data_IF_721239662761
#
_entry.id   IF_721239662761
#
_cell.length_a   1.000
_cell.length_b   1.000
_cell.length_c   1.000
_cell.angle_alpha   90.00
_cell.angle_beta   90.00
_cell.angle_gamma   90.00
#
_symmetry.space_group_name_H-M   'P 1'
#
loop_
_entity.id
_entity.type
_entity.pdbx_description
1 polymer ?
#
# COMPACT_ATOMS: atom_id res chain seq x y z
N UNK A 1 -7.34 33.31 -73.67
CA UNK A 1 -8.08 33.38 -72.72
C UNK A 1 -7.72 32.01 -72.15
N UNK A 2 -6.04 31.59 -71.24
CA UNK A 2 -5.93 30.33 -70.61
C UNK A 2 -6.80 29.96 -69.46
N UNK A 3 -7.69 29.04 -69.79
CA UNK A 3 -9.09 28.68 -68.66
C UNK A 3 -8.30 27.72 -67.66
N UNK A 4 -8.43 28.67 -66.12
CA UNK A 4 -7.84 27.88 -64.82
C UNK A 4 -8.36 26.86 -64.65
N UNK A 5 -8.10 25.28 -65.40
CA UNK A 5 -8.26 23.86 -64.83
C UNK A 5 -7.54 23.62 -63.75
N UNK A 6 -7.19 24.48 -63.21
CA UNK A 6 -6.20 23.83 -61.91
C UNK A 6 -6.92 24.28 -60.30
N UNK A 7 -7.49 25.49 -60.12
CA UNK A 7 -7.97 26.12 -59.18
C UNK A 7 -9.41 25.37 -58.58
N UNK A 8 -9.95 24.83 -59.68
CA UNK A 8 -11.13 24.05 -58.98
C UNK A 8 -10.60 23.01 -58.79
N UNK A 9 -9.99 22.20 -58.86
CA UNK A 9 -9.36 20.57 -58.31
C UNK A 9 -8.94 20.74 -57.41
N UNK A 10 -7.89 21.99 -57.00
CA UNK A 10 -7.90 22.34 -55.36
C UNK A 10 -8.58 22.94 -54.83
N UNK A 11 -9.68 23.61 -54.86
CA UNK A 11 -11.08 23.88 -54.14
C UNK A 11 -11.38 22.95 -53.64
N UNK A 12 -12.08 21.92 -54.97
CA UNK A 12 -12.50 20.79 -54.24
C UNK A 12 -12.25 19.20 -53.47
N UNK A 13 -10.82 19.50 -53.42
CA UNK A 13 -9.61 18.81 -52.62
C UNK A 13 -9.70 19.49 -51.41
N UNK A 14 -9.86 20.74 -51.13
CA UNK A 14 -9.72 21.56 -50.04
C UNK A 14 -10.83 21.33 -49.37
N UNK A 15 -12.14 21.28 -50.04
CA UNK A 15 -13.52 21.36 -49.43
C UNK A 15 -13.95 19.93 -48.63
N UNK A 16 -12.87 18.67 -50.10
CA UNK A 16 -13.17 17.40 -49.48
C UNK A 16 -12.47 17.11 -47.55
N UNK A 17 -11.11 17.62 -48.11
CA UNK A 17 -10.67 17.60 -47.11
C UNK A 17 -11.20 18.18 -45.59
N UNK A 18 -11.55 19.47 -45.39
CA UNK A 18 -12.66 19.97 -44.50
C UNK A 18 -13.51 18.79 -44.15
N UNK A 19 -14.53 18.41 -45.03
CA UNK A 19 -15.83 17.33 -44.59
C UNK A 19 -14.77 16.22 -44.15
N UNK A 20 -14.16 15.92 -44.36
CA UNK A 20 -13.22 14.58 -43.60
C UNK A 20 -12.89 14.70 -42.47
N UNK A 21 -12.14 16.00 -42.01
CA UNK A 21 -11.92 16.41 -41.12
C UNK A 21 -13.47 16.44 -39.95
N UNK A 22 -14.26 17.56 -40.21
CA UNK A 22 -15.75 17.70 -39.74
C UNK A 22 -15.84 16.01 -39.28
N UNK A 23 -16.30 15.15 -40.16
CA UNK A 23 -16.40 13.75 -39.73
C UNK A 23 -15.77 13.58 -38.87
N UNK A 24 -14.60 13.38 -39.11
CA UNK A 24 -13.58 12.41 -38.78
C UNK A 24 -13.82 13.09 -36.88
N UNK A 25 -13.99 14.38 -36.85
CA UNK A 25 -14.29 15.19 -35.40
C UNK A 25 -16.08 14.75 -34.67
N UNK A 26 -16.93 14.23 -35.40
CA UNK A 26 -18.05 14.22 -35.36
C UNK A 26 -18.03 12.32 -34.45
N UNK A 27 -17.16 11.65 -35.34
CA UNK A 27 -17.19 10.38 -35.37
C UNK A 27 -16.33 10.17 -33.84
N UNK A 28 -15.23 11.08 -33.43
CA UNK A 28 -14.97 11.14 -32.51
C UNK A 28 -15.63 11.21 -31.10
N UNK A 29 -16.65 12.31 -31.41
CA UNK A 29 -17.37 12.76 -30.44
C UNK A 29 -18.71 12.30 -29.76
N UNK A 30 -18.80 11.64 -30.63
CA UNK A 30 -20.16 10.38 -30.89
C UNK A 30 -19.46 9.16 -29.90
N UNK A 31 -18.17 8.41 -30.38
CA UNK A 31 -17.12 7.88 -29.21
C UNK A 31 -17.12 8.02 -28.46
N UNK A 32 -16.92 9.30 -27.74
CA UNK A 32 -16.37 9.63 -26.48
C UNK A 32 -17.79 10.07 -25.69
N UNK A 33 -18.66 10.34 -25.97
CA UNK A 33 -20.01 10.20 -25.73
C UNK A 33 -20.65 9.02 -25.29
N UNK A 34 -20.35 8.29 -26.21
CA UNK A 34 -20.89 6.92 -25.56
C UNK A 34 -20.19 5.76 -24.67
N UNK A 35 -18.90 6.07 -24.89
CA UNK A 35 -18.27 5.85 -24.09
C UNK A 35 -18.39 6.32 -22.61
N UNK A 36 -18.62 7.56 -22.48
CA UNK A 36 -19.15 8.71 -21.47
C UNK A 36 -20.42 7.96 -20.53
N UNK A 37 -21.32 7.52 -21.41
CA UNK A 37 -22.70 6.58 -21.12
C UNK A 37 -22.44 5.65 -20.54
N UNK A 38 -21.52 4.47 -21.39
CA UNK A 38 -20.74 3.15 -20.39
C UNK A 38 -20.32 3.44 -19.54
N UNK A 39 -19.44 4.24 -19.03
CA UNK A 39 -18.92 4.56 -17.63
C UNK A 39 -19.78 4.95 -16.81
N UNK A 40 -20.95 5.80 -17.20
CA UNK A 40 -21.79 6.27 -16.05
C UNK A 40 -22.95 5.12 -15.80
N UNK A 41 -23.07 3.78 -16.83
CA UNK A 41 -24.13 2.43 -16.51
C UNK A 41 -23.66 1.83 -15.86
N UNK A 42 -22.12 1.52 -16.29
CA UNK A 42 -21.20 0.57 -15.47
C UNK A 42 -21.08 1.36 -13.85
N UNK A 43 -20.72 2.84 -13.95
CA UNK A 43 -20.57 2.96 -12.28
C UNK A 43 -22.22 3.06 -11.55
N UNK A 44 -22.86 2.85 -11.81
CA UNK A 44 -24.59 2.88 -11.27
C UNK A 44 -24.65 1.14 -10.99
N UNK A 45 -24.21 0.46 -11.51
CA UNK A 45 -24.19 -0.78 -11.58
C UNK A 45 -23.38 -1.52 -10.20
N UNK A 46 -22.20 -0.65 -10.44
CA UNK A 46 -21.14 -1.00 -8.95
C UNK A 46 -21.96 -0.49 -7.83
N UNK A 47 -22.12 1.07 -7.80
CA UNK A 47 -22.52 1.29 -6.68
C UNK A 47 -23.74 0.65 -6.28
N UNK A 48 -24.61 0.34 -7.17
CA UNK A 48 -25.51 -0.53 -6.47
C UNK A 48 -25.22 -2.11 -6.05
N UNK A 49 -24.34 -2.49 -6.85
CA UNK A 49 -24.22 -3.52 -6.08
C UNK A 49 -23.20 -3.74 -4.98
N UNK A 50 -22.60 -2.65 -4.34
CA UNK A 50 -21.66 -2.81 -3.56
C UNK A 50 -22.65 -2.21 -2.09
N UNK A 51 -24.24 -1.81 -2.36
CA UNK A 51 -25.05 -1.09 -1.49
C UNK A 51 -25.18 -2.60 -0.83
N UNK A 52 -25.81 -3.57 -2.20
CA UNK A 52 -26.76 -4.96 -2.25
C UNK A 52 -25.27 -5.83 -1.25
N UNK A 53 -24.56 -5.79 -1.77
CA UNK A 53 -23.03 -6.34 -0.88
C UNK A 53 -22.17 -5.95 -0.46
N UNK A 54 -22.56 -5.41 0.85
CA UNK A 54 -21.41 -4.12 1.71
C UNK A 54 -21.10 -5.62 2.82
N UNK A 55 -21.92 -6.23 2.99
CA UNK A 55 -21.65 -7.31 4.48
C UNK A 55 -20.67 -8.05 3.84
N UNK A 56 -21.08 -9.00 2.27
CA UNK A 56 -20.40 -9.88 1.72
C UNK A 56 -18.84 -9.11 1.49
N UNK A 57 -18.54 -8.04 0.82
CA UNK A 57 -17.41 -7.15 0.64
C UNK A 57 -16.70 -7.02 2.28
N UNK A 58 -17.55 -7.02 2.77
CA UNK A 58 -17.33 -6.77 4.25
C UNK A 58 -16.10 -8.08 5.04
N UNK A 59 -17.08 -9.66 4.92
CA UNK A 59 -16.60 -10.38 5.09
C UNK A 59 -15.41 -11.33 4.27
N UNK A 60 -15.94 -11.29 2.94
CA UNK A 60 -14.92 -11.93 2.11
C UNK A 60 -13.37 -11.19 1.45
N UNK A 61 -12.10 -11.55 2.06
CA UNK A 61 -11.14 -10.60 1.51
C UNK A 61 -11.17 -11.13 -0.22
N UNK A 62 -11.65 -12.07 -0.99
CA UNK A 62 -11.21 -11.84 -2.32
C UNK A 62 -12.25 -11.52 -3.06
N UNK A 63 -13.33 -11.39 -2.77
CA UNK A 63 -14.39 -10.58 -3.20
C UNK A 63 -13.88 -9.00 -2.87
N UNK A 64 -13.27 -8.88 -1.70
CA UNK A 64 -13.12 -7.42 -1.53
C UNK A 64 -11.66 -6.71 -2.70
N UNK A 65 -10.99 -7.36 -2.77
CA UNK A 65 -9.84 -7.14 -3.89
C UNK A 65 -10.25 -7.41 -5.02
N UNK A 66 -11.02 -8.26 -5.72
CA UNK A 66 -12.30 -8.38 -6.81
C UNK A 66 -12.69 -6.75 -6.95
N UNK A 67 -13.82 -6.55 -5.76
CA UNK A 67 -14.44 -5.14 -5.64
C UNK A 67 -13.47 -3.87 -6.30
N UNK A 68 -12.00 -3.76 -5.78
CA UNK A 68 -11.54 -3.15 -5.03
C UNK A 68 -10.67 -2.89 -7.24
N UNK A 69 -10.16 -4.03 -7.45
CA UNK A 69 -9.99 -3.89 -8.77
C UNK A 69 -11.03 -3.37 -9.93
N UNK A 70 -11.71 -4.11 -9.96
CA UNK A 70 -13.01 -3.44 -10.48
C UNK A 70 -13.09 -1.49 -10.50
N UNK A 71 -12.74 -1.17 -9.34
CA UNK A 71 -12.98 0.57 -9.00
C UNK A 71 -11.80 0.62 -9.61
N UNK A 72 -10.29 0.18 -9.03
CA UNK A 72 -9.33 0.91 -9.54
C UNK A 72 -9.36 0.64 -11.74
N UNK A 73 -9.63 -0.15 -11.91
CA UNK A 73 -9.84 -0.35 -13.54
C UNK A 73 -10.33 1.18 -14.35
N UNK A 74 -11.32 2.23 -13.19
CA UNK A 74 -11.67 2.87 -14.02
C UNK A 74 -11.28 3.80 -13.69
N UNK A 75 -10.35 3.78 -12.45
CA UNK A 75 -9.68 5.49 -12.26
C UNK A 75 -10.71 5.76 -10.86
N UNK A 76 -11.43 4.91 -10.56
CA UNK A 76 -11.79 4.97 -9.12
C UNK A 76 -11.38 4.77 -7.86
N UNK A 77 -10.84 5.47 -7.00
CA UNK A 77 -10.46 4.79 -5.78
C UNK A 77 -11.61 4.66 -4.15
N UNK A 78 -11.69 3.52 -4.23
CA UNK A 78 -13.03 3.06 -3.12
C UNK A 78 -12.37 3.75 -1.99
N UNK A 79 -11.09 4.04 -1.42
CA UNK A 79 -10.49 4.49 -0.45
C UNK A 79 -10.97 6.03 -0.38
N UNK A 80 -10.72 6.77 -0.96
CA UNK A 80 -11.09 8.29 -1.44
C UNK A 80 -12.53 8.68 -0.61
N UNK A 81 -13.04 8.65 0.61
CA UNK A 81 -13.91 9.41 0.62
C UNK A 81 -14.16 10.88 0.63
N UNK A 82 -15.21 11.44 0.53
CA UNK A 82 -15.50 12.73 0.25
C UNK A 82 -14.57 14.17 0.44
N UNK A 83 -14.01 14.05 1.45
CA UNK A 83 -13.51 15.29 1.91
C UNK A 83 -12.08 15.73 1.60
N UNK A 84 -12.07 14.78 0.46
CA UNK A 84 -10.33 15.20 -0.42
C UNK A 84 -11.44 16.45 -1.26
N UNK A 85 -11.04 17.39 -1.33
CA UNK A 85 -10.95 18.58 -2.17
C UNK A 85 -9.85 18.78 -2.76
N UNK A 86 -9.00 17.46 -3.46
CA UNK A 86 -7.83 17.99 -3.54
C UNK A 86 -7.79 18.06 -5.73
N UNK A 87 -7.41 19.59 -5.72
CA UNK A 87 -7.02 20.11 -7.08
C UNK A 87 -6.54 18.68 -7.65
N UNK A 88 -7.08 18.36 -8.98
CA UNK A 88 -6.23 17.80 -10.06
C UNK A 88 -6.55 16.58 -10.37
N UNK A 89 -7.38 15.97 -10.74
CA UNK A 89 -7.19 15.14 -12.26
C UNK A 89 -8.29 14.61 -12.38
N UNK A 90 -8.95 14.96 -13.86
CA UNK A 90 -10.09 14.26 -14.72
C UNK A 90 -11.74 13.73 -13.70
N UNK A 91 -12.24 15.02 -14.71
CA UNK A 91 -13.93 15.28 -14.57
C UNK A 91 -14.75 14.12 -13.90
N UNK A 92 -14.15 12.71 -13.78
CA UNK A 92 -14.82 11.61 -13.27
C UNK A 92 -14.71 11.40 -11.68
N UNK A 93 -13.70 12.10 -11.11
CA UNK A 93 -13.88 12.44 -9.49
C UNK A 93 -14.58 12.28 -8.66
N UNK A 94 -15.65 11.75 -8.83
CA UNK A 94 -16.71 11.60 -7.56
C UNK A 94 -16.45 10.92 -6.95
N UNK A 95 -16.37 11.20 -5.64
CA UNK A 95 -16.19 10.56 -4.28
C UNK A 95 -17.13 9.67 -4.11
N UNK A 96 -16.63 8.23 -4.31
CA UNK A 96 -16.73 6.88 -3.85
C UNK A 96 -17.03 6.61 -2.44
N UNK A 97 -15.88 6.78 -1.56
CA UNK A 97 -16.12 6.66 -0.31
C UNK A 97 -16.96 7.04 0.64
N UNK A 98 -17.74 7.95 0.33
CA UNK A 98 -19.32 8.46 1.12
C UNK A 98 -19.90 7.32 0.66
N UNK A 99 -20.13 6.76 -0.31
CA UNK A 99 -21.58 6.19 -1.36
C UNK A 99 -21.77 4.43 -1.04
N UNK A 100 -20.29 3.52 -0.78
CA UNK A 100 -19.64 2.54 -0.67
C UNK A 100 -19.50 2.21 0.51
N UNK A 101 -19.56 3.01 1.75
CA UNK A 101 -19.62 2.42 3.21
C UNK A 101 -18.35 1.79 3.76
N UNK A 102 -17.20 1.33 2.61
CA UNK A 102 -15.84 1.02 2.44
C UNK A 102 -14.53 1.36 3.27
N UNK A 103 -14.79 2.39 2.50
CA UNK A 103 -14.16 3.94 3.08
C UNK A 103 -13.82 3.85 4.95
N UNK A 104 -14.99 3.77 5.72
CA UNK A 104 -15.38 3.91 7.03
C UNK A 104 -14.76 2.20 7.30
N UNK A 105 -14.80 1.32 7.19
CA UNK A 105 -14.04 0.05 7.52
C UNK A 105 -12.47 -0.03 7.08
N UNK A 106 -11.98 1.03 6.23
CA UNK A 106 -10.66 0.83 5.75
C UNK A 106 -10.28 1.93 6.95
N UNK A 107 -10.63 3.20 7.31
CA UNK A 107 -10.63 3.91 8.25
C UNK A 107 -10.32 3.49 9.92
N UNK A 108 -11.06 3.19 10.03
CA UNK A 108 -11.53 1.75 11.45
C UNK A 108 -10.14 0.75 11.61
N UNK A 109 -10.06 -0.07 10.42
CA UNK A 109 -8.88 -0.36 10.12
C UNK A 109 -7.66 -0.36 10.65
N UNK A 110 -7.22 1.46 9.40
CA UNK A 110 -6.54 2.34 9.51
C UNK A 110 -6.23 2.92 11.12
N UNK A 111 -7.16 2.49 12.01
CA UNK A 111 -6.95 3.10 13.32
C UNK A 111 -6.39 2.02 14.10
N UNK A 112 -6.93 0.96 14.10
CA UNK A 112 -6.64 -0.24 14.60
C UNK A 112 -4.96 -1.26 14.35
N UNK A 113 -4.66 -0.66 13.05
CA UNK A 113 -3.27 -0.27 13.13
C UNK A 113 -2.49 -0.02 13.91
N UNK A 114 -2.77 1.61 13.79
CA UNK A 114 -2.29 2.62 14.54
C UNK A 114 -2.21 1.77 15.96
N UNK A 115 -3.16 1.50 16.68
CA UNK A 115 -3.01 1.08 18.10
C UNK A 115 -2.23 -0.15 18.18
N UNK A 116 -2.41 -1.04 17.25
CA UNK A 116 -1.31 -2.06 17.63
C UNK A 116 0.08 -1.78 17.98
N UNK A 117 0.10 -0.85 16.28
CA UNK A 117 1.60 0.05 16.42
C UNK A 117 2.08 0.38 17.49
N UNK A 118 1.87 0.96 17.69
CA UNK A 118 1.54 2.05 19.06
C UNK A 118 1.82 1.20 20.24
N UNK A 119 0.82 0.40 20.63
CA UNK A 119 0.98 -0.84 22.06
C UNK A 119 2.10 -1.20 21.84
N UNK A 120 3.07 -2.21 20.77
CA UNK A 120 3.84 -2.70 20.63
C UNK A 120 5.67 -2.21 20.39
N UNK A 121 5.32 -0.81 20.40
CA UNK A 121 5.83 0.07 20.19
C UNK A 121 7.63 0.15 20.72
N UNK A 122 7.81 0.23 22.29
CA UNK A 122 8.44 -0.15 23.41
C UNK A 122 8.89 -1.65 23.27
N UNK A 123 8.50 -2.28 22.71
CA UNK A 123 8.64 -3.89 22.40
C UNK A 123 9.47 -4.09 20.80
N UNK A 124 9.46 -3.68 20.17
CA UNK A 124 10.02 -3.60 18.85
C UNK A 124 10.49 -2.42 17.62
N UNK A 125 10.82 -1.53 18.45
CA UNK A 125 10.99 -0.15 18.03
C UNK A 125 10.00 0.47 17.07
N UNK A 126 9.12 -0.14 16.77
CA UNK A 126 8.60 0.49 15.91
C UNK A 126 8.25 -0.20 14.56
N UNK A 127 8.79 -1.87 14.22
CA UNK A 127 9.18 -2.76 12.98
C UNK A 127 7.93 -3.71 13.64
N UNK A 128 7.15 -4.58 12.39
CA UNK A 128 6.21 -5.39 13.08
C UNK A 128 6.13 -6.22 11.89
N UNK A 129 6.45 -7.44 11.81
CA UNK A 129 6.30 -8.37 10.61
C UNK A 129 4.85 -8.13 10.05
N UNK A 130 4.31 -8.68 8.95
CA UNK A 130 3.01 -8.20 8.41
C UNK A 130 1.94 -9.50 9.10
N UNK A 131 2.49 -10.85 9.01
CA UNK A 131 1.86 -11.96 9.48
C UNK A 131 1.73 -11.33 11.30
N UNK A 132 2.70 -10.80 12.28
CA UNK A 132 2.24 -11.05 13.15
C UNK A 132 1.22 -9.69 13.61
N UNK A 133 1.16 -8.57 12.95
CA UNK A 133 0.59 -7.65 12.56
C UNK A 133 -1.09 -8.34 12.81
N UNK A 134 -1.17 -9.04 11.44
CA UNK A 134 -2.44 -9.79 11.22
C UNK A 134 -3.07 -10.73 12.47
N UNK A 135 -2.39 -11.16 12.52
CA UNK A 135 -2.69 -12.00 13.92
C UNK A 135 -3.13 -10.87 15.09
N UNK A 136 -2.46 -10.18 15.46
CA UNK A 136 -3.12 -9.09 16.57
C UNK A 136 -4.31 -8.18 16.16
N UNK A 137 -4.34 -8.23 14.90
CA UNK A 137 -5.43 -7.64 14.38
C UNK A 137 -6.76 -8.71 14.41
N UNK A 138 -6.23 -9.77 14.18
CA UNK A 138 -7.62 -10.76 14.23
C UNK A 138 -8.09 -10.96 15.69
N UNK A 139 -7.01 -10.91 16.39
CA UNK A 139 -7.38 -10.83 17.85
C UNK A 139 -8.13 -10.07 18.62
N UNK A 140 -7.75 -8.76 18.03
CA UNK A 140 -8.27 -7.92 18.14
C UNK A 140 -10.35 -6.97 18.10
N UNK A 141 -10.07 -8.15 16.85
CA UNK A 141 -11.17 -7.64 16.04
C UNK A 141 -12.11 -9.01 16.86
N UNK A 142 -11.91 -10.23 17.40
CA UNK A 142 -12.15 -11.20 17.47
C UNK A 142 -13.07 -11.89 16.34
N UNK A 143 -11.99 -11.81 15.28
CA UNK A 143 -12.57 -12.24 14.18
C UNK A 143 -11.44 -13.33 13.65
N UNK A 144 -11.97 -14.72 12.85
CA UNK A 144 -11.52 -16.09 12.23
C UNK A 144 -10.27 -15.18 11.64
N UNK A 145 -9.31 -16.23 11.83
CA UNK A 145 -8.34 -15.85 10.44
C UNK A 145 -8.24 -16.10 9.22
N UNK A 146 -8.06 -14.80 8.42
CA UNK A 146 -8.42 -14.89 7.04
C UNK A 146 -9.55 -13.78 6.80
N UNK A 147 -10.18 -13.19 7.47
CA UNK A 147 -10.90 -12.26 7.49
C UNK A 147 -10.28 -11.10 6.68
N UNK A 148 -9.36 -10.55 6.86
CA UNK A 148 -8.31 -9.83 6.83
C UNK A 148 -7.18 -10.35 5.72
N UNK A 149 -7.05 -9.65 4.47
CA UNK A 149 -5.44 -9.94 3.76
C UNK A 149 -4.21 -9.06 3.97
N UNK A 150 -3.09 -8.81 3.99
CA UNK A 150 -2.49 -8.12 3.60
C UNK A 150 -2.69 -7.08 2.93
N UNK A 151 -3.06 -7.13 1.68
CA UNK A 151 -3.65 -5.83 1.37
C UNK A 151 -4.54 -4.91 1.63
N UNK A 152 -5.35 -5.51 2.63
CA UNK A 152 -6.31 -4.79 3.32
C UNK A 152 -5.15 -3.59 4.18
N UNK A 153 -4.23 -4.14 4.85
CA UNK A 153 -3.22 -3.19 5.59
C UNK A 153 -2.41 -2.36 5.07
N UNK A 154 -2.10 -3.20 3.55
CA UNK A 154 -1.48 -2.10 2.64
C UNK A 154 -2.46 -0.99 2.41
N UNK A 155 -3.69 -1.24 2.54
CA UNK A 155 -4.30 -0.18 2.09
C UNK A 155 -4.84 0.98 2.87
N UNK A 156 -4.95 0.44 4.07
CA UNK A 156 -4.58 0.96 5.67
C UNK A 156 -3.39 2.03 5.71
N UNK A 157 -2.35 1.20 5.03
CA UNK A 157 -0.95 1.84 5.31
C UNK A 157 -0.82 3.60 4.61
N UNK A 158 -1.67 3.62 3.37
CA UNK A 158 -1.95 4.14 2.17
C UNK A 158 -2.81 5.19 2.70
N UNK A 159 -4.01 5.08 3.57
CA UNK A 159 -4.28 5.92 4.17
C UNK A 159 -3.86 6.53 5.35
N UNK A 160 -2.63 6.00 5.98
CA UNK A 160 -2.33 6.81 7.13
C UNK A 160 -0.31 7.52 6.30
N UNK A 161 -0.65 7.77 4.99
CA UNK A 161 0.12 7.87 4.76
C UNK A 161 1.07 9.26 4.57
N UNK A 162 -0.67 10.37 4.10
CA UNK A 162 -0.23 12.09 4.80
C UNK A 162 0.07 12.35 6.02
N UNK A 163 -0.61 11.21 6.93
CA UNK A 163 0.06 11.37 8.09
C UNK A 163 1.35 12.25 8.64
N UNK A 164 2.30 11.71 8.16
CA UNK A 164 3.84 11.85 8.00
C UNK A 164 4.46 11.08 9.36
N UNK A 165 3.70 10.16 10.28
CA UNK A 165 4.02 9.70 11.22
C UNK A 165 5.31 8.32 10.63
N UNK A 166 5.89 7.91 9.21
CA UNK A 166 6.20 7.07 9.11
C UNK A 166 5.71 5.88 8.87
N UNK A 167 4.41 5.78 8.60
CA UNK A 167 3.99 4.17 8.49
C UNK A 167 4.28 3.86 6.75
N UNK A 168 4.45 3.15 6.58
CA UNK A 168 5.47 2.29 5.63
C UNK A 168 5.61 0.73 5.64
N UNK A 169 5.64 -0.11 4.50
CA UNK A 169 5.73 -1.58 4.19
C UNK A 169 7.13 -1.34 3.53
N UNK A 170 7.49 -2.04 4.57
CA UNK A 170 9.56 -2.36 4.32
C UNK A 170 9.49 -3.54 3.92
N UNK A 171 10.24 -3.67 2.95
CA UNK A 171 10.64 -5.75 2.18
C UNK A 171 11.75 -5.52 3.00
N UNK A 172 11.89 -6.84 3.92
CA UNK A 172 13.17 -7.16 4.17
C UNK A 172 13.73 -8.93 3.91
N UNK A 173 14.50 -8.91 3.28
CA UNK A 173 14.41 -10.33 2.46
C UNK A 173 13.36 -10.78 1.98
N UNK A 174 12.65 -11.99 2.69
CA UNK A 174 12.07 -12.61 1.71
C UNK A 174 10.40 -12.01 2.55
N UNK A 175 10.61 -11.56 3.35
CA UNK A 175 9.64 -10.71 4.62
C UNK A 175 8.98 -9.34 4.58
N UNK A 176 7.72 -8.93 4.67
CA UNK A 176 7.04 -8.09 4.44
C UNK A 176 7.15 -7.23 5.80
N UNK A 177 7.41 -6.23 6.26
CA UNK A 177 7.49 -5.23 7.69
C UNK A 177 6.68 -4.40 7.81
N UNK A 178 5.71 -3.72 8.88
CA UNK A 178 5.12 -2.50 8.70
C UNK A 178 6.18 -1.67 9.47
N UNK A 179 6.61 -0.44 9.41
CA UNK A 179 7.30 0.12 9.98
C UNK A 179 6.57 1.52 10.62
N UNK A 180 6.55 2.08 11.63
CA UNK A 180 5.41 2.66 12.27
C UNK A 180 6.12 4.42 12.85
N UNK A 181 7.66 4.48 12.34
CA UNK A 181 8.32 5.63 13.26
C UNK A 181 9.29 5.78 11.85
N UNK A 182 8.90 7.40 12.00
CA UNK A 182 9.77 8.40 10.45
C UNK A 182 11.20 7.68 10.49
N UNK A 183 11.93 7.01 11.35
CA UNK A 183 13.65 6.45 11.32
C UNK A 183 13.66 5.74 9.97
N UNK A 184 14.64 6.14 9.16
CA UNK A 184 15.14 4.86 8.13
C UNK A 184 15.72 4.13 8.68
N UNK A 185 15.49 3.21 7.91
CA UNK A 185 16.72 1.82 7.90
C UNK A 185 17.63 1.83 6.95
N UNK A 186 18.83 1.77 7.51
CA UNK A 186 19.65 1.93 6.54
C UNK A 186 20.45 0.55 6.27
N UNK A 187 21.52 0.16 5.11
CA UNK A 187 21.58 -0.87 4.16
C UNK A 187 22.01 -2.30 5.20
N UNK A 188 22.97 -1.46 6.11
CA UNK A 188 23.49 -2.55 7.55
C UNK A 188 22.39 -2.97 8.39
N UNK A 189 21.75 -1.98 8.69
CA UNK A 189 20.19 -2.67 9.79
C UNK A 189 19.40 -3.64 8.74
N UNK A 190 18.71 -2.74 7.45
CA UNK A 190 17.82 -4.14 7.05
C UNK A 190 19.11 -5.73 6.73
N UNK A 191 19.99 -5.33 6.56
CA UNK A 191 21.03 -6.82 6.15
C UNK A 191 20.88 -7.26 7.64
N UNK A 192 20.87 -6.51 9.08
CA UNK A 192 20.99 -7.04 10.16
C UNK A 192 20.03 -7.97 10.53
N UNK A 193 18.54 -7.25 10.00
CA UNK A 193 17.03 -7.66 10.28
C UNK A 193 16.55 -8.95 9.32
N UNK A 194 17.26 -8.81 8.40
CA UNK A 194 16.93 -9.83 7.41
C UNK A 194 17.64 -11.13 8.19
N UNK A 195 19.19 -11.16 8.20
CA UNK A 195 19.47 -12.24 9.25
C UNK A 195 18.84 -12.28 10.72
N UNK A 196 18.68 -11.71 11.03
CA UNK A 196 17.41 -11.64 12.52
C UNK A 196 16.48 -13.04 11.77
N UNK A 197 15.89 -12.59 10.87
CA UNK A 197 14.36 -13.81 10.62
C UNK A 197 15.08 -14.83 10.44
N UNK A 198 16.24 -15.20 10.21
CA UNK A 198 16.61 -16.58 9.51
C UNK A 198 16.98 -17.27 11.15
N UNK A 199 17.49 -16.89 12.10
CA UNK A 199 17.93 -16.98 13.08
C UNK A 199 16.93 -16.45 14.27
N UNK A 200 15.70 -16.56 14.36
CA UNK A 200 14.61 -16.55 15.17
C UNK A 200 14.79 -14.98 16.34
N UNK A 201 15.08 -14.02 15.54
CA UNK A 201 15.85 -13.15 16.16
C UNK A 201 17.18 -12.96 17.33
N UNK A 202 17.85 -13.70 17.15
CA UNK A 202 18.89 -13.85 17.80
C UNK A 202 20.19 -13.40 16.91
N UNK A 203 21.16 -12.82 17.26
CA UNK A 203 22.49 -11.98 16.41
C UNK A 203 23.56 -12.01 17.26
N UNK A 204 24.78 -12.36 16.98
CA UNK A 204 26.17 -12.26 17.72
C UNK A 204 27.07 -12.02 16.80
N UNK A 205 27.86 -10.93 17.08
CA UNK A 205 28.67 -10.16 16.99
C UNK A 205 29.54 -10.83 16.18
N UNK A 206 30.42 -12.05 16.35
CA UNK A 206 31.49 -13.07 15.82
C UNK A 206 30.48 -13.46 14.11
N UNK A 207 29.28 -13.92 14.82
CA UNK A 207 28.36 -14.69 13.76
C UNK A 207 28.49 -13.43 12.52
N UNK A 208 27.79 -12.42 12.84
CA UNK A 208 27.57 -11.23 11.54
C UNK A 208 29.17 -11.12 10.74
N UNK A 209 30.00 -10.51 11.55
CA UNK A 209 31.45 -10.24 11.17
C UNK A 209 31.47 -11.55 9.76
N UNK A 210 31.63 -13.02 10.08
CA UNK A 210 32.27 -14.17 9.56
C UNK A 210 30.89 -14.40 8.15
N UNK A 211 29.61 -13.94 8.87
CA UNK A 211 28.56 -13.89 7.69
C UNK A 211 28.58 -13.13 6.71
N UNK A 212 28.59 -11.70 6.58
CA UNK A 212 28.21 -11.36 6.00
C UNK A 212 30.26 -10.28 5.73
N UNK A 213 31.12 -10.41 5.99
CA UNK A 213 32.64 -10.54 5.96
C UNK A 213 32.97 -8.88 6.43
N UNK A 214 32.00 -8.47 7.52
CA UNK A 214 32.27 -6.96 8.12
C UNK A 214 33.46 -6.90 9.09
N UNK A 215 33.87 -6.17 9.09
CA UNK A 215 34.73 -5.74 10.18
C UNK A 215 34.36 -5.56 11.62
N UNK A 216 35.16 -5.74 12.62
CA UNK A 216 34.72 -4.89 14.10
C UNK A 216 33.85 -3.88 14.21
N UNK A 217 34.46 -2.76 13.61
CA UNK A 217 34.15 -1.22 13.88
C UNK A 217 32.48 -1.20 13.21
N UNK A 218 32.46 -1.47 12.33
CA UNK A 218 30.94 -1.68 11.47
C UNK A 218 30.35 -2.29 12.22
N UNK A 219 30.58 -3.71 11.99
CA UNK A 219 29.31 -4.57 13.26
C UNK A 219 29.11 -3.70 14.49
N UNK A 220 30.35 -3.11 15.09
CA UNK A 220 29.58 -2.98 16.55
C UNK A 220 28.59 -1.76 16.04
N UNK A 221 29.06 -0.73 15.09
CA UNK A 221 28.43 0.69 15.06
C UNK A 221 27.04 0.34 14.57
N UNK A 222 26.82 -0.87 14.01
CA UNK A 222 25.57 -1.36 13.32
C UNK A 222 24.79 -2.06 14.17
N UNK A 223 25.22 -2.70 15.05
CA UNK A 223 24.61 -3.32 16.19
C UNK A 223 24.23 -1.91 17.31
N UNK A 224 25.12 -1.15 17.65
CA UNK A 224 24.55 0.31 18.78
C UNK A 224 23.77 1.11 18.25
N UNK A 225 23.56 1.08 16.31
CA UNK A 225 22.59 1.69 15.78
C UNK A 225 21.11 0.69 16.38
N UNK A 226 20.88 -0.37 15.68
CA UNK A 226 19.87 -1.04 15.89
C UNK A 226 19.50 -0.85 17.81
N UNK A 227 20.36 -1.15 18.37
CA UNK A 227 19.93 -0.84 20.50
C UNK A 227 19.78 0.53 20.62
N UNK A 228 20.49 1.37 20.35
CA UNK A 228 20.54 2.89 20.88
C UNK A 228 19.62 3.71 19.82
N UNK A 229 20.03 3.74 18.80
CA UNK A 229 19.16 4.60 17.95
C UNK A 229 17.82 4.08 17.46
N UNK A 230 17.88 3.07 17.49
CA UNK A 230 16.41 2.61 16.30
C UNK A 230 15.60 2.30 17.74
N UNK A 231 15.84 1.69 18.36
CA UNK A 231 15.45 0.66 19.35
C UNK A 231 14.78 -0.49 19.02
N UNK A 232 15.10 -1.27 17.91
CA UNK A 232 14.71 -2.26 16.93
C UNK A 232 15.30 -3.27 18.13
N UNK A 233 16.22 -3.66 19.07
CA UNK A 233 16.77 -4.46 19.16
C UNK A 233 17.49 -4.42 20.29
N UNK A 234 17.10 -5.69 21.68
CA UNK A 234 16.95 -5.80 22.53
C UNK A 234 18.87 -6.17 23.06
N UNK A 235 19.59 -6.12 24.27
CA UNK A 235 20.76 -6.73 24.76
C UNK A 235 20.96 -7.79 25.41
N UNK A 236 20.95 -8.62 25.17
CA UNK A 236 21.52 -10.02 26.59
C UNK A 236 23.44 -9.88 26.48
N UNK A 237 23.31 -9.81 27.97
CA UNK A 237 24.81 -9.71 28.18
C UNK A 237 25.40 -11.06 29.00
N UNK A 238 23.82 -12.02 29.19
CA UNK A 238 24.29 -13.43 29.99
C UNK A 238 24.52 -13.98 29.26
N UNK A 239 25.06 -14.30 27.97
CA UNK A 239 25.29 -15.17 27.06
C UNK A 239 26.67 -16.13 27.27
N UNK A 240 27.42 -17.06 27.24
CA UNK A 240 28.68 -17.83 27.05
C UNK A 240 28.97 -17.48 25.51
N UNK A 241 29.41 -16.44 25.48
CA UNK A 241 30.28 -15.91 24.13
C UNK A 241 30.49 -14.71 23.83
N UNK A 242 29.86 -13.83 24.48
CA UNK A 242 30.26 -12.26 24.64
C UNK A 242 28.50 -11.45 24.38
N UNK A 243 28.28 -10.34 24.45
CA UNK A 243 27.33 -9.71 24.10
C UNK A 243 26.44 -9.98 22.55
N UNK A 244 25.12 -10.26 23.33
CA UNK A 244 24.46 -10.68 21.96
C UNK A 244 22.87 -9.85 21.88
N UNK A 245 22.31 -9.90 20.82
CA UNK A 245 21.32 -8.76 20.23
C UNK A 245 20.12 -9.64 19.72
N UNK A 246 19.03 -9.48 20.15
CA UNK A 246 17.97 -9.81 20.25
C UNK A 246 16.84 -8.63 19.57
N UNK A 247 16.54 -9.30 18.00
CA UNK A 247 15.55 -8.40 17.53
C UNK A 247 13.69 -8.88 17.57
N UNK A 248 13.61 -8.28 18.28
CA UNK A 248 11.63 -8.37 18.77
C UNK A 248 11.06 -8.34 17.46
N UNK A 249 10.84 -7.64 16.71
CA UNK A 249 10.23 -8.02 15.63
C UNK A 249 10.05 -9.01 14.35
N UNK A 250 11.49 -9.98 14.55
CA UNK A 250 11.37 -10.96 13.85
C UNK A 250 11.63 -12.42 14.57
N UNK A 251 11.01 -12.21 15.73
CA UNK A 251 10.80 -13.25 16.68
C UNK A 251 9.38 -13.55 16.44
N UNK A 252 8.80 -15.06 17.08
CA UNK A 252 8.06 -15.66 17.30
C UNK A 252 7.56 -15.28 18.86
N UNK A 253 6.24 -14.72 19.12
CA UNK A 253 6.28 -14.57 20.67
C UNK A 253 5.13 -15.67 20.65
N UNK A 254 4.86 -16.20 21.19
CA UNK A 254 4.09 -17.12 22.08
C UNK A 254 3.34 -16.46 23.12
N UNK A 255 2.58 -15.96 23.13
CA UNK A 255 1.93 -15.02 24.32
C UNK A 255 1.33 -16.47 25.18
N UNK A 256 1.18 -16.26 26.63
CA UNK A 256 0.90 -17.23 27.55
C UNK A 256 -0.59 -17.35 27.57
N UNK A 257 -1.04 -18.40 27.22
CA UNK A 257 -2.70 -18.46 27.41
C UNK A 257 -3.29 -18.13 28.62
#
# INVERSE_FOLDING_TARGET
MRRGVGISGLSRQSASTAQYASLSNTISTQQITDLKAQLESFRTALITFSKAHNADIKKDPALRHQFQKMCAAIGVDPLVGGGARGQGKTGLSLSWGDMLGMSDWTYELAVQVVDVCVSNRDRNGGMMEMNDLLKKLHRLRDEPEGTLSPEDIGRAIKILKPLGAGYEIVQVSHQSYVRSVASELDTDQATLLGCAGERAGRLREREMMALLGWNDIRTRSAFDAMVKRDGLAWVDEQAEGGMEIWVPSTMTWEEAS
#
